data_IF_788594133196
#
_entry.id   IF_788594133196
#
_cell.length_a   1.000
_cell.length_b   1.000
_cell.length_c   1.000
_cell.angle_alpha   90.00
_cell.angle_beta   90.00
_cell.angle_gamma   90.00
#
_symmetry.space_group_name_H-M   'P 1'
#
loop_
_entity.id
_entity.type
_entity.pdbx_description
1 polymer ?
#
# COMPACT_ATOMS: atom_id res chain seq x y z
N UNK A 1 -18.76 17.46 -20.55
CA UNK A 1 -17.83 16.84 -21.13
C UNK A 1 -16.93 15.84 -21.27
N UNK A 2 -16.55 15.08 -21.71
CA UNK A 2 -15.52 13.74 -21.98
C UNK A 2 -14.62 13.97 -21.48
N UNK A 3 -13.51 13.66 -20.57
CA UNK A 3 -12.20 13.13 -20.41
C UNK A 3 -11.58 11.72 -20.43
N UNK A 4 -10.75 11.39 -21.06
CA UNK A 4 -10.12 10.92 -21.03
C UNK A 4 -8.79 10.70 -19.98
N UNK A 5 -8.71 9.50 -19.54
CA UNK A 5 -7.03 9.34 -18.64
C UNK A 5 -6.33 7.86 -18.58
N UNK A 6 -5.20 8.44 -19.35
CA UNK A 6 -4.11 7.40 -19.32
C UNK A 6 -3.00 7.26 -18.76
N UNK A 7 -2.25 5.84 -18.54
CA UNK A 7 -1.34 6.04 -17.43
C UNK A 7 -0.58 4.66 -17.73
N UNK A 8 1.15 4.84 -18.06
CA UNK A 8 2.02 3.76 -18.18
C UNK A 8 2.72 3.80 -16.98
N UNK A 9 3.26 2.51 -17.14
CA UNK A 9 4.66 2.62 -15.96
C UNK A 9 5.83 1.55 -16.74
N UNK A 10 6.85 3.18 -16.75
CA UNK A 10 7.69 3.35 -17.55
C UNK A 10 8.97 2.48 -17.86
N UNK A 11 8.39 1.41 -19.16
CA UNK A 11 9.76 1.01 -19.30
C UNK A 11 10.18 1.78 -20.92
N UNK A 12 10.98 2.43 -21.29
CA UNK A 12 10.79 3.30 -22.10
C UNK A 12 10.01 3.19 -23.55
N UNK A 13 10.56 2.31 -24.16
CA UNK A 13 9.26 1.94 -25.74
C UNK A 13 8.40 0.95 -25.46
N UNK A 14 8.14 0.33 -24.69
CA UNK A 14 6.87 -0.04 -23.99
C UNK A 14 6.11 0.45 -23.83
N UNK A 15 6.11 2.02 -23.01
CA UNK A 15 5.41 3.13 -22.38
C UNK A 15 4.48 3.87 -23.44
N UNK A 16 5.57 4.38 -24.64
CA UNK A 16 5.46 5.13 -25.46
C UNK A 16 3.96 4.39 -26.33
N UNK A 17 4.45 2.77 -26.61
CA UNK A 17 3.00 2.44 -27.09
C UNK A 17 1.97 2.06 -26.68
N UNK A 18 2.36 2.19 -25.53
CA UNK A 18 1.20 1.47 -24.20
C UNK A 18 0.05 2.77 -24.34
N UNK A 19 1.18 3.85 -23.96
CA UNK A 19 0.25 5.03 -23.76
C UNK A 19 -0.60 5.96 -25.07
N UNK A 20 0.33 5.36 -26.41
CA UNK A 20 -0.52 5.69 -27.57
C UNK A 20 -2.07 5.01 -27.78
N UNK A 21 -1.70 3.32 -27.81
CA UNK A 21 -2.79 2.53 -27.20
C UNK A 21 -4.04 3.17 -26.83
N UNK A 22 -3.76 3.47 -25.20
CA UNK A 22 -5.21 4.27 -24.59
C UNK A 22 -5.46 5.64 -24.93
N UNK A 23 -4.55 6.10 -25.75
CA UNK A 23 -5.04 7.24 -25.81
C UNK A 23 -6.24 7.04 -27.53
N UNK A 24 -5.70 6.40 -28.04
CA UNK A 24 -6.62 6.05 -29.66
C UNK A 24 -8.00 4.99 -29.06
N UNK A 25 -7.83 4.34 -27.54
CA UNK A 25 -9.08 3.30 -27.17
C UNK A 25 -9.82 4.68 -26.37
N UNK A 26 -9.31 5.74 -25.90
CA UNK A 26 -9.93 6.89 -25.18
C UNK A 26 -10.44 7.59 -26.34
N UNK A 27 -9.85 8.14 -27.32
CA UNK A 27 -10.50 9.18 -28.20
C UNK A 27 -12.13 8.63 -29.39
N UNK A 28 -11.65 6.80 -29.40
CA UNK A 28 -12.72 6.27 -29.93
C UNK A 28 -13.94 5.90 -29.43
N UNK A 29 -13.63 5.85 -27.76
CA UNK A 29 -14.70 6.10 -26.90
C UNK A 29 -15.26 7.46 -26.68
N UNK A 30 -14.83 8.35 -27.28
CA UNK A 30 -15.43 10.13 -27.39
C UNK A 30 -14.49 10.95 -26.47
N UNK A 31 -13.59 10.60 -25.90
CA UNK A 31 -12.79 11.55 -25.03
C UNK A 31 -12.25 12.77 -26.02
N UNK A 32 -13.25 14.10 -25.15
CA UNK A 32 -12.47 14.83 -25.93
C UNK A 32 -11.43 16.12 -25.47
N UNK A 33 -10.68 15.20 -24.34
CA UNK A 33 -9.61 15.96 -23.73
C UNK A 33 -9.16 14.64 -23.16
N UNK A 34 -7.72 14.81 -23.33
CA UNK A 34 -7.06 13.22 -22.81
C UNK A 34 -6.26 13.87 -21.62
N UNK A 35 -6.01 13.45 -20.93
CA UNK A 35 -4.69 13.61 -19.34
C UNK A 35 -4.24 12.34 -19.57
N UNK A 36 -2.26 12.64 -19.45
CA UNK A 36 -1.61 10.90 -19.65
C UNK A 36 -0.33 11.14 -18.47
N UNK A 37 -0.40 10.35 -17.71
CA UNK A 37 0.73 9.96 -16.73
C UNK A 37 1.73 9.09 -17.15
N UNK A 38 3.16 9.29 -17.49
CA UNK A 38 4.21 8.19 -17.46
C UNK A 38 5.31 8.30 -16.06
N UNK A 39 4.86 7.18 -15.60
CA UNK A 39 5.48 6.77 -14.19
C UNK A 39 6.83 6.29 -14.18
N UNK A 40 7.67 6.78 -13.59
CA UNK A 40 9.30 6.56 -13.57
C UNK A 40 9.48 6.44 -11.70
N UNK A 41 9.16 5.28 -11.31
CA UNK A 41 9.59 5.25 -10.30
C UNK A 41 8.59 4.70 -8.90
N UNK A 42 9.39 5.04 -7.79
CA UNK A 42 8.53 4.39 -6.80
C UNK A 42 7.65 6.00 -6.15
N UNK A 43 7.89 6.94 -6.39
CA UNK A 43 6.97 8.65 -6.09
C UNK A 43 5.75 8.28 -7.28
N UNK A 44 4.53 8.47 -6.44
CA UNK A 44 3.52 8.21 -6.82
C UNK A 44 2.83 9.91 -7.46
N UNK A 45 3.77 10.51 -8.20
CA UNK A 45 3.44 11.82 -8.16
C UNK A 45 2.67 11.54 -9.82
N UNK A 46 1.50 12.39 -9.75
CA UNK A 46 0.83 11.66 -11.13
C UNK A 46 0.24 13.64 -11.55
N UNK A 47 0.51 14.84 -12.00
CA UNK A 47 0.14 15.38 -12.30
C UNK A 47 -0.78 16.16 -13.03
N UNK A 48 -0.71 15.08 -14.18
CA UNK A 48 -2.07 15.00 -15.10
C UNK A 48 -3.26 14.46 -14.54
N UNK A 49 -3.30 13.67 -13.39
CA UNK A 49 -4.18 13.07 -12.91
C UNK A 49 -5.12 14.60 -11.58
N UNK A 50 -3.88 14.93 -11.20
CA UNK A 50 -4.38 16.36 -10.17
C UNK A 50 -5.00 17.20 -11.22
N UNK A 51 -4.00 17.80 -12.13
CA UNK A 51 -4.96 18.40 -13.06
C UNK A 51 -6.70 17.97 -13.93
N UNK A 52 -6.60 16.90 -14.15
CA UNK A 52 -7.69 16.13 -14.40
C UNK A 52 -8.70 16.50 -13.29
N UNK A 53 -8.26 16.25 -12.23
CA UNK A 53 -9.39 16.38 -11.10
C UNK A 53 -9.92 17.65 -10.67
N UNK A 54 -9.36 18.57 -10.66
CA UNK A 54 -9.46 19.84 -10.66
C UNK A 54 -10.60 20.23 -12.02
N UNK A 55 -10.11 19.73 -13.09
CA UNK A 55 -11.06 20.35 -14.24
C UNK A 55 -12.31 19.65 -14.51
N UNK A 56 -12.71 18.55 -13.50
CA UNK A 56 -13.69 17.68 -13.60
C UNK A 56 -14.93 18.69 -12.85
N UNK A 57 -16.31 18.45 -13.98
CA UNK A 57 -17.50 19.14 -12.86
C UNK A 57 -18.52 18.20 -13.19
N UNK A 58 -19.79 18.39 -11.92
CA UNK A 58 -21.02 17.79 -12.05
C UNK A 58 -21.28 17.63 -13.56
N UNK A 59 -22.02 16.37 -14.12
CA UNK A 59 -22.03 16.06 -15.48
C UNK A 59 -20.72 15.67 -16.16
N UNK A 60 -19.50 16.09 -16.18
CA UNK A 60 -18.73 15.59 -17.16
C UNK A 60 -18.25 13.63 -16.62
N UNK A 61 -18.08 13.45 -17.93
CA UNK A 61 -17.43 12.21 -17.97
C UNK A 61 -15.90 11.90 -17.88
N UNK A 62 -15.87 10.88 -17.07
CA UNK A 62 -14.14 10.50 -16.94
C UNK A 62 -14.36 8.88 -17.96
N UNK A 63 -13.73 9.32 -18.77
CA UNK A 63 -13.23 7.66 -19.42
C UNK A 63 -11.71 7.13 -19.27
N UNK A 64 -11.88 5.87 -18.53
CA UNK A 64 -10.42 4.97 -18.82
C UNK A 64 -10.54 3.92 -19.19
N UNK A 65 -9.37 3.30 -19.80
CA UNK A 65 -9.18 1.76 -20.71
C UNK A 65 -9.61 0.88 -19.22
N UNK A 66 -9.03 0.95 -18.06
CA UNK A 66 -9.21 -0.35 -16.93
C UNK A 66 -8.85 0.32 -15.68
N UNK A 67 -9.28 -0.16 -14.59
CA UNK A 67 -9.32 0.66 -13.52
C UNK A 67 -7.98 0.42 -12.61
N UNK A 68 -6.88 0.16 -12.99
CA UNK A 68 -5.46 -0.21 -12.81
C UNK A 68 -5.14 1.66 -13.27
N UNK A 69 -5.84 1.87 -14.30
CA UNK A 69 -5.22 2.85 -14.61
C UNK A 69 -5.75 4.31 -13.57
N UNK A 70 -6.64 4.37 -13.11
CA UNK A 70 -7.05 5.32 -11.67
C UNK A 70 -6.26 4.80 -10.30
N UNK A 71 -6.56 3.43 -10.12
CA UNK A 71 -5.74 3.41 -8.71
C UNK A 71 -4.62 1.90 -8.62
N UNK A 72 -3.83 1.76 -7.91
CA UNK A 72 -3.26 0.82 -7.76
C UNK A 72 -3.87 -0.76 -7.46
N UNK A 73 -4.95 -0.42 -6.40
CA UNK A 73 -5.74 -1.64 -6.20
C UNK A 73 -7.50 -1.40 -6.23
N UNK A 74 -7.84 -2.05 -6.38
CA UNK A 74 -9.04 -2.11 -7.06
C UNK A 74 -9.97 -1.56 -5.53
N UNK A 75 -9.42 -1.90 -4.33
CA UNK A 75 -10.20 -0.95 -2.98
C UNK A 75 -10.33 0.91 -3.55
N UNK A 76 -8.95 1.08 -3.64
CA UNK A 76 -8.79 2.38 -4.25
C UNK A 76 -9.20 2.71 -5.00
N UNK A 77 -9.56 1.92 -6.19
CA UNK A 77 -10.14 2.78 -7.37
C UNK A 77 -11.44 2.79 -7.65
N UNK A 78 -12.45 1.92 -6.30
CA UNK A 78 -13.38 2.36 -5.81
C UNK A 78 -13.73 3.11 -5.22
N UNK A 79 -12.82 3.50 -4.21
CA UNK A 79 -13.01 5.14 -3.35
C UNK A 79 -12.75 6.25 -4.28
N UNK A 80 -11.79 6.20 -5.15
CA UNK A 80 -11.66 7.39 -6.28
C UNK A 80 -13.25 7.28 -6.73
N UNK A 81 -13.61 5.61 -7.48
CA UNK A 81 -15.03 6.40 -7.70
C UNK A 81 -16.42 6.82 -7.27
N UNK A 82 -16.22 6.54 -6.09
CA UNK A 82 -17.30 7.04 -5.06
C UNK A 82 -17.16 8.43 -5.17
N UNK A 83 -15.87 8.75 -5.44
CA UNK A 83 -15.49 10.23 -4.65
C UNK A 83 -16.23 11.20 -5.98
N UNK A 84 -16.03 10.58 -7.26
CA UNK A 84 -16.03 11.39 -8.39
C UNK A 84 -17.53 11.40 -8.68
N UNK A 85 -17.93 9.82 -8.20
CA UNK A 85 -19.63 9.79 -8.92
C UNK A 85 -20.57 11.16 -7.78
N UNK A 86 -19.57 10.78 -6.31
CA UNK A 86 -20.46 11.80 -4.93
C UNK A 86 -20.62 13.37 -5.88
N UNK A 87 -19.59 13.82 -6.43
CA UNK A 87 -19.02 15.12 -7.56
C UNK A 87 -20.84 15.89 -8.66
N UNK A 88 -20.98 14.25 -8.68
CA UNK A 88 -22.23 14.00 -10.10
C UNK A 88 -21.25 13.58 -11.44
N UNK A 89 -19.66 13.22 -11.14
CA UNK A 89 -18.69 12.90 -12.69
C UNK A 89 -19.64 11.50 -12.71
N UNK A 90 -19.70 11.26 -13.82
CA UNK A 90 -19.84 9.65 -14.51
C UNK A 90 -17.84 8.91 -14.38
N UNK A 91 -18.36 8.03 -14.49
CA UNK A 91 -17.27 6.94 -14.55
C UNK A 91 -16.94 5.64 -15.68
N UNK A 92 -16.73 6.14 -16.80
CA UNK A 92 -16.64 4.94 -17.83
C UNK A 92 -15.49 4.42 -18.04
N UNK A 93 -15.26 2.72 -17.41
CA UNK A 93 -14.16 2.19 -17.43
C UNK A 93 -14.35 0.95 -18.25
N UNK A 94 -13.73 1.31 -20.19
CA UNK A 94 -14.37 0.28 -21.14
C UNK A 94 -14.06 -0.79 -21.17
N UNK A 95 -13.75 -1.94 -20.09
CA UNK A 95 -13.78 -3.73 -19.57
C UNK A 95 -14.74 -3.05 -18.96
N UNK A 96 -14.88 -2.50 -17.66
CA UNK A 96 -16.21 -2.78 -17.02
C UNK A 96 -17.53 -1.98 -17.19
N UNK A 97 -17.53 -0.70 -18.07
CA UNK A 97 -18.61 -0.27 -18.08
C UNK A 97 -18.77 0.66 -17.58
N UNK A 98 -19.93 1.64 -17.79
CA UNK A 98 -20.73 2.86 -17.13
C UNK A 98 -21.00 2.70 -15.64
N UNK A 99 -20.28 3.47 -14.90
CA UNK A 99 -20.49 3.92 -13.72
C UNK A 99 -20.90 5.43 -13.20
N UNK A 100 -22.38 5.52 -13.13
CA UNK A 100 -23.18 6.92 -12.57
C UNK A 100 -23.86 6.17 -11.60
N UNK A 101 -25.21 7.30 -11.12
CA UNK A 101 -26.22 6.70 -10.23
C UNK A 101 -27.30 6.00 -10.73
N UNK A 102 -27.32 5.68 -11.50
CA UNK A 102 -28.28 4.77 -12.37
C UNK A 102 -28.71 3.54 -11.55
N UNK A 103 -29.54 2.31 -11.42
CA UNK A 103 -29.52 1.45 -11.08
C UNK A 103 -28.68 0.05 -11.45
N UNK A 104 -28.54 0.47 -13.33
CA UNK A 104 -26.91 -0.44 -13.58
C UNK A 104 -25.75 -0.23 -13.23
N UNK A 105 -25.58 1.33 -12.50
CA UNK A 105 -24.38 1.68 -12.31
C UNK A 105 -23.99 1.31 -10.88
N UNK A 106 -25.03 2.22 -10.41
CA UNK A 106 -25.13 0.98 -8.83
C UNK A 106 -24.89 -0.26 -8.67
N UNK A 107 -25.43 -1.37 -9.55
CA UNK A 107 -24.82 -2.68 -9.16
C UNK A 107 -23.76 -3.32 -9.65
N UNK A 108 -23.06 -2.79 -11.15
CA UNK A 108 -21.99 -2.80 -11.66
C UNK A 108 -20.96 -2.35 -9.99
N UNK A 109 -21.26 -1.26 -9.93
CA UNK A 109 -20.06 -1.08 -8.57
C UNK A 109 -20.20 -2.10 -7.38
N UNK A 110 -21.51 -2.39 -7.07
CA UNK A 110 -21.79 -2.92 -5.62
C UNK A 110 -20.81 -4.48 -6.14
N UNK A 111 -21.10 -5.09 -7.35
CA UNK A 111 -20.34 -6.68 -7.80
C UNK A 111 -18.58 -6.13 -7.74
N UNK A 112 -18.52 -4.97 -8.11
CA UNK A 112 -17.06 -5.15 -7.90
C UNK A 112 -16.34 -4.55 -6.39
N UNK A 113 -16.96 -4.31 -5.70
CA UNK A 113 -16.19 -3.51 -4.23
C UNK A 113 -16.85 -5.21 -3.89
N UNK A 114 -18.15 -6.15 -3.79
CA UNK A 114 -17.70 -7.09 -3.26
C UNK A 114 -16.73 -8.05 -3.67
N UNK A 115 -16.29 -8.27 -4.61
CA UNK A 115 -14.87 -8.52 -5.86
C UNK A 115 -13.79 -8.24 -5.08
N UNK A 116 -13.51 -6.85 -4.80
CA UNK A 116 -12.69 -6.78 -4.22
C UNK A 116 -12.26 -6.74 -2.71
N UNK A 117 -13.26 -7.06 -2.21
CA UNK A 117 -13.08 -7.54 -0.43
C UNK A 117 -13.05 -9.15 -0.31
N UNK A 118 -13.82 -9.87 -1.50
CA UNK A 118 -13.29 -11.65 -1.39
C UNK A 118 -11.76 -11.40 -2.24
N UNK A 119 -11.39 -10.75 -3.09
CA UNK A 119 -9.56 -10.78 -3.25
C UNK A 119 -8.60 -10.48 -1.57
N UNK A 120 -9.31 -9.47 -1.07
CA UNK A 120 -8.92 -9.33 -0.04
C UNK A 120 -8.71 -10.05 1.35
N UNK A 121 -9.61 -10.57 1.16
CA UNK A 121 -10.00 -11.82 2.35
C UNK A 121 -9.40 -13.33 1.80
N UNK A 122 -9.28 -13.40 0.65
CA UNK A 122 -8.50 -14.40 -0.06
C UNK A 122 -6.81 -14.37 0.03
N UNK A 123 -6.69 -13.30 -0.48
CA UNK A 123 -4.80 -12.56 0.15
C UNK A 123 -4.96 -12.63 1.77
N UNK A 124 -5.62 -12.65 2.35
CA UNK A 124 -5.35 -12.80 4.47
C UNK A 124 -5.63 -13.99 4.47
N UNK A 125 -6.14 -14.90 3.75
CA UNK A 125 -6.55 -16.63 4.45
C UNK A 125 -4.98 -17.13 3.90
N UNK A 126 -4.83 -17.03 2.27
CA UNK A 126 -3.60 -17.18 1.83
C UNK A 126 -2.26 -17.02 2.59
N UNK A 127 -2.06 -15.94 3.07
CA UNK A 127 -0.79 -15.36 3.74
C UNK A 127 -1.30 -16.16 5.24
N UNK A 128 -2.38 -15.86 6.26
CA UNK A 128 -2.39 -17.05 7.26
C UNK A 128 -2.07 -18.43 7.26
N UNK A 129 -2.48 -19.12 6.01
CA UNK A 129 -2.11 -20.31 5.70
C UNK A 129 -0.43 -20.83 5.56
N UNK A 130 -0.13 -19.90 4.63
CA UNK A 130 1.14 -19.65 4.59
C UNK A 130 2.11 -19.31 5.53
N UNK A 131 1.77 -18.73 7.20
CA UNK A 131 2.42 -18.86 7.88
C UNK A 131 2.20 -19.89 8.33
N UNK A 132 1.10 -20.60 8.64
CA UNK A 132 0.65 -21.75 9.64
C UNK A 132 1.70 -22.76 9.14
N UNK A 133 1.86 -22.67 7.74
CA UNK A 133 2.41 -23.65 7.07
C UNK A 133 4.19 -23.66 7.64
N UNK A 134 5.13 -22.45 7.51
CA UNK A 134 5.85 -21.74 8.07
C UNK A 134 6.39 -22.86 9.58
N UNK A 135 5.32 -22.19 10.18
CA UNK A 135 5.49 -22.20 11.54
C UNK A 135 5.86 -23.46 11.84
N UNK A 136 4.78 -24.81 10.93
CA UNK A 136 4.97 -26.31 11.21
C UNK A 136 6.21 -26.70 10.62
N UNK A 137 7.11 -26.39 9.76
CA UNK A 137 7.83 -26.73 8.93
C UNK A 137 9.36 -26.00 9.46
N UNK A 138 9.26 -25.03 10.21
CA UNK A 138 10.18 -24.42 10.63
C UNK A 138 10.08 -23.73 12.12
N UNK A 139 10.75 -24.23 13.16
CA UNK A 139 10.28 -23.95 14.71
C UNK A 139 11.50 -22.57 14.88
N UNK A 140 12.42 -22.25 14.03
CA UNK A 140 13.18 -20.98 14.23
C UNK A 140 12.15 -19.74 13.46
N UNK A 141 10.94 -20.09 12.42
CA UNK A 141 9.91 -18.78 12.11
C UNK A 141 9.75 -17.91 12.96
N UNK A 142 9.67 -16.69 12.24
CA UNK A 142 9.28 -15.85 13.70
C UNK A 142 8.37 -14.37 12.52
N UNK A 143 7.74 -14.35 12.63
CA UNK A 143 7.24 -12.92 11.94
C UNK A 143 7.88 -11.42 12.36
N UNK A 144 7.69 -11.01 11.17
CA UNK A 144 8.32 -9.67 11.49
C UNK A 144 9.56 -9.67 10.64
N UNK A 145 9.89 -8.70 11.15
CA UNK A 145 11.09 -7.99 10.60
C UNK A 145 12.81 -8.58 11.40
N UNK A 146 13.55 -9.34 10.69
CA UNK A 146 14.75 -10.12 11.57
C UNK A 146 14.95 -9.28 12.83
N UNK A 147 15.70 -10.36 13.68
CA UNK A 147 16.06 -9.43 14.70
C UNK A 147 17.81 -9.04 14.16
N UNK A 148 18.16 -7.56 14.09
CA UNK A 148 19.64 -7.04 13.89
C UNK A 148 21.05 -7.82 14.77
N UNK A 149 20.54 -7.97 15.67
CA UNK A 149 21.61 -8.40 16.88
C UNK A 149 21.28 -10.02 17.36
N UNK A 150 22.18 -10.78 17.51
CA UNK A 150 21.50 -11.96 17.92
C UNK A 150 21.66 -11.91 19.76
N UNK A 151 21.37 -13.17 20.45
CA UNK A 151 21.53 -12.98 21.77
C UNK A 151 22.69 -13.07 22.64
N UNK A 152 23.89 -13.19 21.74
CA UNK A 152 25.27 -13.02 22.70
C UNK A 152 25.68 -11.55 22.62
N UNK A 153 25.09 -11.13 21.53
CA UNK A 153 25.71 -9.31 21.24
C UNK A 153 24.98 -8.70 22.15
N UNK A 154 23.36 -8.94 22.24
CA UNK A 154 22.76 -8.73 23.28
C UNK A 154 23.26 -8.42 24.60
N UNK A 155 23.47 -10.01 25.13
CA UNK A 155 23.97 -10.66 26.70
C UNK A 155 25.13 -9.73 26.68
N UNK A 156 26.31 -9.67 25.71
CA UNK A 156 27.70 -9.13 25.96
C UNK A 156 27.08 -7.17 26.21
N UNK A 157 26.44 -6.71 25.53
CA UNK A 157 25.79 -5.13 25.74
C UNK A 157 24.82 -4.98 26.84
N UNK A 158 24.32 -6.13 27.19
CA UNK A 158 23.42 -5.68 28.60
C UNK A 158 24.91 -6.01 29.96
N UNK A 159 25.30 -6.84 29.57
CA UNK A 159 26.88 -7.13 30.86
C UNK A 159 27.20 -5.43 30.77
N UNK A 160 27.68 -5.03 29.95
CA UNK A 160 28.88 -3.68 29.95
C UNK A 160 27.62 -2.63 30.26
N UNK A 161 26.49 -2.36 30.30
CA UNK A 161 25.84 -1.53 31.33
C UNK A 161 25.76 -1.60 32.60
N UNK A 162 26.37 -2.42 33.37
CA UNK A 162 26.59 -2.51 34.61
C UNK A 162 27.75 -1.91 35.27
N UNK A 163 28.31 -1.50 34.49
CA UNK A 163 29.84 -0.29 34.56
C UNK A 163 29.67 1.16 33.45
N UNK A 164 28.65 1.15 32.35
CA UNK A 164 28.94 1.91 31.59
C UNK A 164 27.39 2.26 31.21
N UNK A 165 27.41 4.12 31.13
CA UNK A 165 26.01 4.45 30.44
C UNK A 165 25.35 4.00 29.32
N UNK A 166 24.20 3.73 28.78
CA UNK A 166 23.94 3.36 27.57
C UNK A 166 24.26 3.96 26.60
N UNK A 167 24.53 5.61 26.26
CA UNK A 167 25.29 5.93 25.30
C UNK A 167 26.93 5.69 25.28
N UNK A 168 27.73 4.94 26.04
CA UNK A 168 28.78 5.04 26.23
C UNK A 168 29.25 3.13 25.64
N UNK A 169 27.89 2.48 25.99
CA UNK A 169 27.90 1.33 25.25
C UNK A 169 27.23 1.04 23.88
N UNK A 170 26.62 2.09 23.34
CA UNK A 170 25.90 2.32 22.21
C UNK A 170 27.08 3.05 21.23
N UNK A 171 28.24 3.64 21.53
CA UNK A 171 29.13 3.67 20.95
C UNK A 171 30.35 2.83 20.69
N UNK A 172 30.50 1.66 22.00
CA UNK A 172 31.11 0.54 22.09
C UNK A 172 30.56 -0.88 20.90
N UNK A 173 29.56 -0.81 20.96
CA UNK A 173 28.41 -2.18 20.45
C UNK A 173 28.15 -1.88 19.33
N UNK A 174 27.94 -0.52 19.01
CA UNK A 174 26.95 -0.17 17.39
C UNK A 174 25.22 -0.56 17.66
N UNK A 175 24.82 -0.94 18.88
CA UNK A 175 23.65 -1.09 19.24
C UNK A 175 23.26 0.41 19.48
N UNK A 176 22.27 0.41 19.29
CA UNK A 176 21.45 1.90 19.67
C UNK A 176 21.08 2.39 20.81
N UNK A 177 21.36 3.18 21.53
CA UNK A 177 20.36 3.16 22.51
C UNK A 177 19.18 3.07 22.64
N UNK A 178 18.54 3.02 21.90
CA UNK A 178 16.94 2.78 21.86
C UNK A 178 16.71 1.10 21.95
N UNK A 179 17.82 0.39 21.26
CA UNK A 179 17.11 -0.81 21.20
C UNK A 179 18.39 -1.23 22.53
N UNK A 180 18.82 -0.82 23.34
CA UNK A 180 19.36 -1.27 24.84
C UNK A 180 18.92 -0.74 25.61
N UNK A 181 17.60 -0.11 26.03
CA UNK A 181 16.91 0.52 26.96
C UNK A 181 15.36 -0.29 26.70
N UNK A 182 15.10 -0.99 25.35
CA UNK A 182 14.12 -1.80 25.22
C UNK A 182 14.11 -3.16 25.82
N UNK A 183 15.76 -3.74 25.21
CA UNK A 183 16.16 -5.05 25.67
C UNK A 183 16.62 -4.95 27.24
N UNK A 184 16.70 -3.73 27.89
CA UNK A 184 16.68 -4.05 29.66
C UNK A 184 15.53 -3.88 29.99
N UNK A 185 14.34 -3.22 29.27
CA UNK A 185 13.04 -3.22 30.28
C UNK A 185 12.49 -4.50 29.77
N UNK A 186 12.85 -5.27 28.83
CA UNK A 186 12.23 -6.78 28.80
C UNK A 186 12.78 -7.57 29.50
N UNK A 187 13.80 -7.36 29.39
CA UNK A 187 14.43 -8.51 30.73
C UNK A 187 14.25 -8.16 32.59
N UNK A 188 13.73 -7.18 32.35
CA UNK A 188 13.85 -6.66 33.73
C UNK A 188 11.81 -7.32 34.28
N UNK A 189 11.25 -6.78 32.74
CA UNK A 189 10.07 -7.70 32.61
C UNK A 189 9.76 -8.67 32.97
N UNK A 190 10.98 -10.04 32.40
CA UNK A 190 10.77 -11.07 32.82
C UNK A 190 11.17 -11.35 34.19
N UNK A 191 11.78 -10.78 34.87
CA UNK A 191 12.40 -11.90 35.89
C UNK A 191 11.09 -11.79 36.96
N UNK A 192 11.07 -12.78 38.12
CA UNK A 192 9.92 -13.27 38.93
C UNK A 192 9.83 -12.08 40.02
N UNK A 193 8.48 -11.79 40.53
CA UNK A 193 8.10 -10.84 41.15
C UNK A 193 8.59 -10.64 42.54
N UNK A 194 9.67 -12.22 43.00
CA UNK A 194 10.06 -12.27 44.38
C UNK A 194 11.46 -11.60 43.65
N UNK A 195 12.27 -11.42 43.06
CA UNK A 195 13.87 -10.80 43.26
C UNK A 195 13.73 -9.42 43.16
N UNK A 196 12.66 -8.65 43.38
CA UNK A 196 12.56 -7.44 42.77
C UNK A 196 12.56 -6.36 44.68
N UNK A 197 12.22 -7.85 45.25
CA UNK A 197 11.49 -7.34 46.79
C UNK A 197 12.98 -7.26 48.09
N UNK A 198 14.63 -8.12 47.15
CA UNK A 198 15.92 -7.52 47.81
C UNK A 198 17.29 -6.39 47.16
N UNK A 199 16.43 -6.09 46.47
CA UNK A 199 17.28 -4.25 45.94
C UNK A 199 16.99 -3.68 46.33
N UNK A 200 16.29 -3.11 47.59
CA UNK A 200 16.03 -1.95 47.87
C UNK A 200 16.85 -1.65 49.52
#
# INVERSE_FOLDING_TARGET
MKYGYARVSTAQQAAKYGLDVQKEQLHDAGAEKIFADAYTGTKANRPEWDKLLSELKPGDELIVCKLDRIARSAVNGLEVIDALMSKGVVVNILNMGRMDNSPQGKLIRTIFLAFSEFERDMIVTRTQEGKARARATNPAFSEGRPKKYNKDQLDHAMGLLNDHSFSAVERMTGISKSTLVRESRQRKAALPTEVLLWQN
#
